data_IF_095625645386
#
_entry.id   IF_095625645386
#
_cell.length_a   1.000
_cell.length_b   1.000
_cell.length_c   1.000
_cell.angle_alpha   90.00
_cell.angle_beta   90.00
_cell.angle_gamma   90.00
#
_symmetry.space_group_name_H-M   'P 1'
#
loop_
_entity.id
_entity.type
_entity.pdbx_description
1 polymer ?
#
# COMPACT_ATOMS: atom_id res chain seq x y z
N UNK A 1 -5.05 10.58 -3.58
CA UNK A 1 -3.85 10.27 -3.38
C UNK A 1 -4.14 8.91 -2.29
N UNK A 2 -4.63 8.09 -2.30
CA UNK A 2 -4.70 7.21 -0.66
C UNK A 2 -3.97 5.57 -1.35
N UNK A 3 -3.33 5.39 -0.20
CA UNK A 3 -2.31 4.10 -0.13
C UNK A 3 -3.19 3.52 1.38
N UNK A 4 -3.44 2.38 0.69
CA UNK A 4 -4.04 1.58 1.91
C UNK A 4 -2.92 0.97 2.88
N UNK A 5 -3.25 1.20 4.26
CA UNK A 5 -2.36 0.16 4.86
C UNK A 5 -3.22 -1.41 4.72
N UNK A 6 -4.24 -1.52 4.82
CA UNK A 6 -4.83 -3.06 3.79
C UNK A 6 -4.44 -3.55 2.99
N UNK A 7 -4.09 -4.89 2.65
CA UNK A 7 -3.53 -5.63 2.05
C UNK A 7 -4.40 -5.50 0.78
N UNK A 8 -3.59 -5.19 -0.60
CA UNK A 8 -3.85 -4.90 -2.22
C UNK A 8 -5.51 -6.09 -2.58
N UNK A 9 -5.47 -6.82 -1.96
CA UNK A 9 -6.37 -8.36 -2.10
C UNK A 9 -7.95 -8.13 -2.02
N UNK A 10 -7.74 -7.04 -0.69
CA UNK A 10 -8.98 -6.46 -0.93
C UNK A 10 -9.60 -5.99 -1.56
N UNK A 11 -8.74 -5.17 -2.63
CA UNK A 11 -9.49 -4.02 -3.33
C UNK A 11 -10.16 -4.51 -4.94
N UNK A 12 -10.81 -4.01 -5.31
CA UNK A 12 -11.53 -4.37 -6.67
C UNK A 12 -10.39 -3.97 -7.86
N UNK A 13 -11.00 -4.54 -8.83
CA UNK A 13 -9.81 -3.73 -10.48
C UNK A 13 -9.75 -2.56 -10.30
N UNK A 14 -10.49 -1.47 -10.45
CA UNK A 14 -10.43 0.03 -9.88
C UNK A 14 -9.94 0.53 -9.09
N UNK A 15 -9.90 -0.03 -8.25
CA UNK A 15 -9.66 -0.20 -6.67
C UNK A 15 -7.69 -0.07 -6.62
N UNK A 16 -7.62 -1.17 -7.40
CA UNK A 16 -5.98 -1.52 -7.46
C UNK A 16 -5.20 -1.00 -8.71
N UNK A 17 -5.62 -0.66 -9.57
CA UNK A 17 -5.22 0.41 -10.57
C UNK A 17 -5.08 1.89 -9.98
N UNK A 18 -6.16 2.67 -9.33
CA UNK A 18 -5.62 3.47 -8.84
C UNK A 18 -4.83 3.54 -7.73
N UNK A 19 -4.56 2.45 -6.77
CA UNK A 19 -3.99 2.36 -5.68
C UNK A 19 -2.69 2.73 -6.51
N UNK A 20 -1.82 1.86 -7.64
CA UNK A 20 -0.69 1.72 -8.36
C UNK A 20 -0.65 3.14 -8.72
N UNK A 21 -1.20 3.74 -9.60
CA UNK A 21 -1.10 4.89 -10.15
C UNK A 21 -1.00 6.02 -9.24
N UNK A 22 -1.75 5.74 -8.03
CA UNK A 22 -1.57 7.26 -6.88
C UNK A 22 -0.07 6.82 -6.11
N UNK A 23 0.36 5.50 -5.93
CA UNK A 23 1.03 5.49 -5.48
C UNK A 23 2.49 5.78 -5.86
N UNK A 24 2.69 5.46 -7.37
CA UNK A 24 3.60 5.98 -8.12
C UNK A 24 3.93 7.42 -8.35
N UNK A 25 2.81 8.62 -8.42
CA UNK A 25 2.91 9.77 -7.78
C UNK A 25 3.17 10.07 -6.78
N UNK A 26 3.03 8.99 -5.70
CA UNK A 26 3.59 9.74 -4.05
C UNK A 26 5.21 9.32 -4.15
N UNK A 27 5.50 8.03 -4.75
CA UNK A 27 7.55 7.96 -5.34
C UNK A 27 7.73 9.15 -5.77
N UNK A 28 7.10 9.90 -6.54
CA UNK A 28 7.77 11.05 -7.41
C UNK A 28 7.50 12.49 -6.71
N UNK A 29 6.88 11.84 -5.74
CA UNK A 29 7.04 13.22 -4.46
C UNK A 29 7.52 13.35 -3.80
N UNK A 30 8.19 12.24 -2.93
CA UNK A 30 8.82 11.86 -2.06
C UNK A 30 10.21 12.12 -2.71
N UNK A 31 10.60 11.92 -3.82
CA UNK A 31 12.13 11.92 -4.47
C UNK A 31 11.80 13.81 -5.14
N UNK A 32 11.36 14.44 -5.03
CA UNK A 32 10.71 16.05 -4.98
C UNK A 32 10.56 16.57 -6.39
N UNK A 33 10.18 15.17 -7.26
CA UNK A 33 9.95 15.24 -8.65
C UNK A 33 8.67 15.86 -8.73
N UNK A 34 8.23 16.13 -7.99
CA UNK A 34 6.80 16.97 -7.70
C UNK A 34 6.87 18.54 -7.68
N UNK A 35 5.75 19.39 -8.26
CA UNK A 35 5.47 20.27 -7.89
C UNK A 35 4.09 20.70 -6.70
N UNK A 36 3.51 19.40 -7.10
CA UNK A 36 2.00 19.52 -6.38
C UNK A 36 2.30 18.06 -5.30
N UNK A 37 0.86 18.04 -4.62
CA UNK A 37 1.04 16.81 -3.81
C UNK A 37 1.73 17.14 -2.47
N UNK A 38 2.77 17.55 -1.67
CA UNK A 38 4.15 17.79 -1.17
C UNK A 38 3.48 17.49 0.06
N UNK A 39 2.49 18.36 0.54
CA UNK A 39 1.65 18.31 1.68
C UNK A 39 0.19 17.21 1.86
N UNK A 40 0.56 16.12 0.70
CA UNK A 40 -0.31 15.30 0.95
C UNK A 40 -0.56 14.55 2.55
N UNK A 41 -1.30 14.32 3.64
CA UNK A 41 -1.41 14.55 4.89
C UNK A 41 -0.94 12.60 4.88
N UNK A 42 -1.55 11.58 3.69
CA UNK A 42 -1.16 10.45 3.96
C UNK A 42 0.47 10.09 3.24
N UNK A 43 1.21 10.99 3.16
CA UNK A 43 2.88 10.84 3.00
C UNK A 43 3.58 10.82 4.27
N UNK A 44 2.56 11.75 5.37
CA UNK A 44 3.57 12.05 6.27
C UNK A 44 4.13 10.60 7.15
N UNK A 45 3.47 9.42 7.01
CA UNK A 45 3.61 8.19 7.18
C UNK A 45 5.04 7.75 6.97
N UNK A 46 5.36 7.80 5.18
CA UNK A 46 6.37 7.42 4.77
C UNK A 46 7.96 8.59 5.22
N UNK A 47 7.56 9.89 5.29
CA UNK A 47 8.43 10.99 5.32
C UNK A 47 9.12 10.41 6.34
N UNK A 48 8.20 10.00 7.64
CA UNK A 48 8.44 9.91 8.75
C UNK A 48 9.83 8.42 8.80
N UNK A 49 9.77 7.48 7.37
CA UNK A 49 10.72 6.82 7.52
C UNK A 49 11.99 7.12 7.59
N UNK A 50 13.09 6.23 7.90
CA UNK A 50 14.72 6.58 7.50
C UNK A 50 15.05 7.06 5.93
N UNK A 51 14.36 5.98 5.48
CA UNK A 51 14.04 6.25 3.60
C UNK A 51 12.87 6.24 3.55
N UNK A 52 12.36 7.27 3.42
CA UNK A 52 10.95 7.16 2.61
C UNK A 52 10.93 6.65 1.44
N UNK A 53 11.59 6.79 0.38
CA UNK A 53 12.01 6.14 -0.97
C UNK A 53 11.74 5.22 -1.73
N UNK A 54 12.55 4.68 0.06
CA UNK A 54 12.43 2.91 -0.08
C UNK A 54 11.62 2.26 0.52
N UNK A 55 10.72 3.14 1.55
CA UNK A 55 9.52 2.50 1.75
C UNK A 55 8.52 2.55 1.01
N UNK A 56 8.44 3.19 0.34
CA UNK A 56 7.19 3.57 -0.81
C UNK A 56 7.47 2.56 -2.43
N UNK A 57 8.80 1.98 -2.40
CA UNK A 57 9.03 1.50 -3.21
C UNK A 57 8.79 0.00 -2.75
N UNK A 58 9.08 -0.29 -1.63
CA UNK A 58 8.31 -1.44 -0.67
C UNK A 58 6.94 -1.71 -0.62
N UNK A 59 6.59 -0.56 -0.41
CA UNK A 59 4.71 -0.58 -0.70
C UNK A 59 4.45 -0.78 -2.32
N UNK A 60 5.20 -0.66 -3.20
CA UNK A 60 4.97 -0.28 -4.58
C UNK A 60 4.80 -1.91 -5.13
N UNK A 61 5.96 -2.61 -4.46
CA UNK A 61 6.06 -3.82 -4.90
C UNK A 61 4.57 -5.35 -4.26
N UNK A 62 4.30 -5.09 -2.99
CA UNK A 62 3.44 -5.21 -2.72
C UNK A 62 2.17 -5.37 -3.50
N UNK A 63 1.95 -4.16 -4.33
CA UNK A 63 1.05 -3.90 -4.66
C UNK A 63 0.81 -4.36 -6.46
N UNK A 64 2.49 -4.75 -7.30
CA UNK A 64 2.77 -5.13 -8.23
C UNK A 64 2.80 -6.61 -7.74
N UNK A 65 2.87 -7.57 -6.59
CA UNK A 65 2.72 -8.63 -6.27
C UNK A 65 1.17 -9.17 -6.74
N UNK A 66 0.37 -8.46 -5.87
CA UNK A 66 -1.08 -8.31 -6.21
C UNK A 66 -1.57 -8.20 -7.80
N UNK A 67 -0.89 -7.23 -8.53
CA UNK A 67 -1.22 -7.01 -10.10
C UNK A 67 -0.84 -8.23 -10.73
N UNK A 68 0.39 -8.54 -10.02
CA UNK A 68 0.78 -9.91 -11.06
C UNK A 68 -0.26 -11.60 -10.75
N UNK A 69 -0.51 -11.66 -10.04
CA UNK A 69 -1.05 -12.63 -9.03
C UNK A 69 -2.60 -12.76 -9.75
N UNK A 70 -3.32 -11.18 -9.97
CA UNK A 70 -4.65 -11.05 -10.38
C UNK A 70 -4.00 -11.17 -12.29
N UNK A 71 -2.81 -11.49 -12.96
CA UNK A 71 -2.77 -11.33 -14.69
C UNK A 71 -2.79 -9.98 -14.81
N UNK A 72 -2.55 -8.84 -14.41
CA UNK A 72 -2.22 -7.38 -14.78
C UNK A 72 -0.79 -7.19 -14.87
N UNK A 73 -0.49 -6.24 -16.10
CA UNK A 73 0.87 -6.27 -16.57
C UNK A 73 1.43 -4.46 -16.14
N UNK A 74 1.11 -4.43 -14.67
CA UNK A 74 2.10 -3.05 -14.24
C UNK A 74 3.26 -3.69 -14.32
N UNK A 75 3.74 -1.97 -15.22
CA UNK A 75 5.15 -1.84 -15.23
C UNK A 75 6.01 -1.69 -14.01
N UNK A 76 6.40 -2.59 -13.32
CA UNK A 76 7.55 -3.02 -12.06
C UNK A 76 9.12 -1.88 -12.42
N UNK A 77 9.56 -1.50 -13.43
CA UNK A 77 10.56 -0.69 -13.93
C UNK A 77 10.31 0.72 -12.96
N UNK A 78 8.95 1.17 -12.83
CA UNK A 78 8.86 2.18 -13.01
C UNK A 78 9.04 2.44 -11.04
N UNK A 79 8.68 1.05 -10.42
CA UNK A 79 9.33 1.19 -9.18
C UNK A 79 10.82 1.29 -8.87
N UNK A 80 10.78 2.76 -7.95
CA UNK A 80 12.61 3.05 -7.94
C UNK A 80 13.31 2.32 -6.81
N UNK A 81 12.94 1.44 -5.78
CA UNK A 81 13.43 0.89 -4.89
C UNK A 81 12.90 -0.73 -4.53
N UNK A 82 13.50 -1.55 -4.06
CA UNK A 82 14.67 -2.36 -4.32
C UNK A 82 15.05 -1.74 -6.50
N UNK A 83 15.62 -1.32 -6.72
CA UNK A 83 15.74 -0.53 -8.36
C UNK A 83 15.01 -1.62 -9.49
N UNK A 84 14.42 -1.03 -10.07
CA UNK A 84 13.62 -1.38 -11.45
C UNK A 84 14.10 -2.63 -12.17
N UNK A 85 13.67 -3.58 -12.12
CA UNK A 85 13.99 -5.20 -12.75
C UNK A 85 14.97 -6.24 -12.67
N UNK A 86 15.98 -5.90 -11.78
CA UNK A 86 17.37 -5.93 -11.20
C UNK A 86 17.04 -6.85 -9.98
N UNK A 87 16.46 -5.76 -9.33
CA UNK A 87 15.97 -6.01 -7.90
C UNK A 87 15.22 -7.16 -7.41
N UNK A 88 14.49 -7.10 -8.25
CA UNK A 88 13.29 -8.49 -7.77
C UNK A 88 13.93 -9.48 -8.08
N UNK A 89 14.63 -10.13 -9.22
CA UNK A 89 15.86 -11.14 -9.06
C UNK A 89 16.63 -11.43 -7.93
N UNK A 90 17.13 -10.34 -7.48
CA UNK A 90 18.27 -10.12 -6.71
C UNK A 90 18.04 -9.95 -4.79
N UNK A 91 16.85 -10.31 -5.13
CA UNK A 91 16.23 -10.75 -3.67
C UNK A 91 16.66 -12.13 -2.65
N UNK A 92 17.45 -12.97 -3.91
CA UNK A 92 18.75 -13.70 -4.11
C UNK A 92 19.86 -13.13 -3.09
N UNK A 93 19.74 -13.94 -1.52
CA UNK A 93 21.39 -13.99 -1.01
C UNK A 93 22.68 -13.20 -1.00
N UNK A 94 22.43 -12.03 -1.38
CA UNK A 94 23.73 -11.46 -1.48
C UNK A 94 24.14 -9.80 -1.53
N UNK A 95 22.55 -9.36 -1.59
CA UNK A 95 22.70 -7.56 -1.31
C UNK A 95 22.13 -7.10 -0.48
N UNK A 96 23.25 -6.37 0.28
CA UNK A 96 22.77 -5.04 1.36
C UNK A 96 21.95 -4.20 0.79
N UNK A 97 20.60 -4.68 0.79
CA UNK A 97 19.53 -3.68 0.53
C UNK A 97 19.23 -3.54 1.95
N UNK A 98 19.53 -2.74 2.91
CA UNK A 98 18.91 -2.62 3.95
C UNK A 98 17.47 -2.47 4.17
N UNK A 99 17.11 -3.31 5.16
CA UNK A 99 16.02 -3.54 5.12
C UNK A 99 15.02 -2.45 5.47
N UNK A 100 13.55 -2.42 4.90
CA UNK A 100 12.97 -1.58 5.49
C UNK A 100 12.40 -1.65 6.33
N UNK A 101 12.73 -0.72 7.40
CA UNK A 101 10.97 -0.84 9.24
C UNK A 101 10.12 -0.67 8.38
N UNK A 102 9.36 -2.06 9.28
CA UNK A 102 7.78 -1.96 9.32
C UNK A 102 7.35 -0.56 9.59
N UNK A 103 5.90 0.01 9.21
CA UNK A 103 5.53 0.64 9.42
C UNK A 103 4.20 0.86 10.67
N UNK A 104 4.17 0.26 11.61
CA UNK A 104 3.30 0.27 12.26
C UNK A 104 1.96 1.04 12.25
N UNK A 105 0.72 0.66 12.47
CA UNK A 105 -0.80 0.93 12.17
C UNK A 105 -1.51 0.71 13.08
N UNK A 106 -2.17 1.57 13.74
CA UNK A 106 -3.43 1.32 14.57
C UNK A 106 -4.11 0.66 14.32
N UNK A 107 -4.69 -0.28 15.10
CA UNK A 107 -6.00 -0.98 14.73
C UNK A 107 -7.34 -0.25 14.54
N UNK A 108 -7.28 0.63 15.05
CA UNK A 108 -8.09 1.83 14.89
C UNK A 108 -8.33 2.35 13.26
N UNK A 109 -7.17 2.47 12.85
CA UNK A 109 -6.79 2.91 11.61
C UNK A 109 -7.10 1.86 10.60
N UNK A 110 -7.19 0.66 10.85
CA UNK A 110 -7.26 -0.44 10.20
C UNK A 110 -9.01 -0.78 10.10
N UNK A 111 -9.25 -0.67 11.33
CA UNK A 111 -11.33 -0.34 11.44
C UNK A 111 -11.88 0.09 10.81
N UNK A 112 -10.97 1.62 10.45
CA UNK A 112 -11.75 2.87 9.39
C UNK A 112 -11.19 2.40 8.05
N UNK A 113 -10.36 1.84 7.77
CA UNK A 113 -9.73 1.97 6.25
C UNK A 113 -10.73 0.35 5.95
N UNK A 114 -11.12 -0.58 6.45
CA UNK A 114 -11.93 -1.51 5.91
C UNK A 114 -13.27 -1.55 5.93
N UNK A 115 -13.79 -0.33 7.43
CA UNK A 115 -15.23 0.02 6.62
C UNK A 115 -15.33 1.18 6.01
N UNK A 116 -14.25 2.02 5.27
CA UNK A 116 -14.60 3.07 4.54
C UNK A 116 -14.07 2.15 2.86
N UNK A 117 -13.25 1.51 2.98
CA UNK A 117 -13.41 0.57 1.39
C UNK A 117 -14.50 -0.52 1.22
N UNK A 118 -14.82 -1.60 2.59
CA UNK A 118 -15.98 -1.99 1.91
C UNK A 118 -17.67 -1.10 1.60
N UNK A 119 -18.05 0.14 1.88
CA UNK A 119 -18.64 1.21 1.65
C UNK A 119 -18.62 1.73 0.37
N UNK A 120 -17.48 1.78 -0.54
CA UNK A 120 -17.07 1.95 -2.20
C UNK A 120 -17.39 0.88 -2.42
N UNK A 121 -17.20 -0.80 -2.16
CA UNK A 121 -16.82 -2.10 -2.94
C UNK A 121 -18.22 -2.05 -3.10
N UNK A 122 -19.27 -2.17 -1.88
CA UNK A 122 -20.90 -2.71 -1.42
C UNK A 122 -21.36 -1.73 -2.84
N UNK A 123 -21.24 -0.22 -3.46
CA UNK A 123 -21.85 0.44 -4.29
C UNK A 123 -20.95 0.08 -5.80
N UNK A 124 -19.94 -0.18 -6.04
CA UNK A 124 -19.21 -0.05 -7.31
C UNK A 124 -18.53 -1.74 -7.57
N UNK A 125 -18.54 -2.39 -6.92
CA UNK A 125 -18.13 -3.95 -7.07
C UNK A 125 -18.45 -4.95 -5.81
N UNK A 126 -19.99 -4.89 -5.43
CA UNK A 126 -20.23 -5.93 -4.53
C UNK A 126 -19.82 -7.73 -4.50
N UNK A 127 -19.34 -7.86 -5.35
CA UNK A 127 -18.86 -9.24 -5.89
C UNK A 127 -17.39 -9.36 -5.41
N UNK A 128 -16.54 -8.35 -4.95
CA UNK A 128 -15.46 -8.32 -4.42
C UNK A 128 -15.48 -8.82 -2.90
N UNK A 129 -16.70 -8.47 -2.28
CA UNK A 129 -17.21 -9.20 -0.89
C UNK A 129 -17.63 -10.46 -0.78
N UNK A 130 -17.84 -11.22 -2.01
CA UNK A 130 -17.85 -12.40 -1.62
C UNK A 130 -16.68 -13.10 -1.91
N UNK A 131 -15.10 -12.58 -1.73
CA UNK A 131 -14.06 -13.72 -2.10
C UNK A 131 -13.58 -14.29 -0.68
N UNK A 132 -12.62 -15.11 -0.89
CA UNK A 132 -12.59 -15.60 0.31
C UNK A 132 -11.40 -14.28 1.43
N UNK A 133 -10.66 -13.56 0.68
CA UNK A 133 -10.64 -12.66 1.27
C UNK A 133 -11.56 -11.73 2.75
N UNK A 134 -12.16 -11.16 2.10
CA UNK A 134 -13.32 -10.81 2.45
C UNK A 134 -14.01 -11.59 3.70
N UNK A 135 -14.31 -12.77 3.23
CA UNK A 135 -14.88 -14.18 4.12
C UNK A 135 -13.98 -14.26 5.27
N UNK A 136 -12.51 -13.91 5.27
CA UNK A 136 -11.73 -14.32 6.75
C UNK A 136 -11.60 -13.11 7.32
N UNK A 137 -12.17 -11.97 7.07
CA UNK A 137 -12.02 -10.81 7.98
C UNK A 137 -13.02 -10.75 8.80
N UNK A 138 -12.04 -10.89 10.10
CA UNK A 138 -12.69 -10.51 11.48
C UNK A 138 -12.40 -11.84 12.13
N UNK A 139 -12.40 -13.27 11.47
CA UNK A 139 -12.12 -14.70 12.11
C UNK A 139 -10.44 -14.64 12.29
N UNK A 140 -9.87 -14.00 10.93
CA UNK A 140 -8.14 -14.12 10.96
C UNK A 140 -7.95 -12.71 11.03
N UNK A 141 -8.31 -11.78 11.69
CA UNK A 141 -8.22 -10.23 11.81
C UNK A 141 -8.16 -9.79 10.17
N UNK A 142 -7.58 -8.87 10.15
CA UNK A 142 -7.34 -8.10 9.05
C UNK A 142 -5.91 -8.17 8.29
N UNK A 143 -5.80 -8.29 7.12
CA UNK A 143 -4.15 -8.77 6.46
C UNK A 143 -3.74 -7.47 6.34
N UNK A 144 -2.91 -6.80 6.82
CA UNK A 144 -2.32 -5.68 6.26
C UNK A 144 -1.38 -5.85 4.96
N UNK A 145 -1.23 -4.96 3.75
CA UNK A 145 0.16 -4.29 3.12
C UNK A 145 1.33 -4.73 4.09
N UNK A 146 2.11 -6.08 3.25
CA UNK A 146 3.32 -6.26 3.98
C UNK A 146 4.45 -5.33 4.57
N UNK A 147 4.14 -4.09 3.91
CA UNK A 147 4.71 -2.67 4.62
C UNK A 147 4.51 -2.74 6.39
N UNK A 148 3.41 -3.04 6.71
CA UNK A 148 2.56 -2.43 7.83
C UNK A 148 2.39 -3.67 9.07
N UNK A 149 2.84 -3.30 10.09
CA UNK A 149 2.10 -4.12 11.21
C UNK A 149 1.34 -3.40 11.83
N UNK A 150 0.25 -4.28 12.44
CA UNK A 150 -0.62 -3.65 13.03
C UNK A 150 -0.03 -3.51 15.48
N UNK A 151 0.12 -2.53 15.27
CA UNK A 151 -0.39 -2.05 16.80
C UNK A 151 -1.82 -1.66 17.44
N UNK A 152 -1.97 -1.85 18.81
CA UNK A 152 -3.04 -1.05 19.23
C UNK A 152 -2.81 0.40 19.33
N UNK A 153 -3.82 0.93 18.74
CA UNK A 153 -3.43 2.64 18.59
C UNK A 153 -5.29 2.93 18.09
N UNK A 154 -5.15 4.90 17.75
CA UNK A 154 -6.54 5.14 17.28
C UNK A 154 -5.81 5.29 15.84
N UNK A 155 -7.30 5.94 15.01
CA UNK A 155 -7.25 6.17 14.01
C UNK A 155 -5.80 7.14 13.23
N UNK A 156 -4.98 7.29 12.48
CA UNK A 156 -3.80 7.88 12.32
C UNK A 156 -4.07 9.35 12.12
N UNK A 157 -2.99 9.71 12.67
CA UNK A 157 -2.92 11.27 12.44
C UNK A 157 -3.35 12.31 11.43
N UNK A 158 -2.68 11.25 10.11
CA UNK A 158 -2.39 11.74 9.18
C UNK A 158 -3.53 11.07 7.95
N UNK A 159 -4.93 10.35 8.71
CA UNK A 159 -5.82 10.03 8.02
C UNK A 159 -6.76 11.96 7.98
N UNK A 160 -7.23 11.93 6.39
CA UNK A 160 -8.39 13.00 6.36
C UNK A 160 -9.93 12.15 6.83
N UNK A 161 -10.45 12.13 8.14
CA UNK A 161 -11.78 11.84 8.04
C UNK A 161 -12.47 12.52 7.02
N UNK A 162 -13.40 11.90 6.29
CA UNK A 162 -14.62 12.51 5.47
C UNK A 162 -15.91 12.07 5.39
#
# INVERSE_FOLDING_TARGET
MRMWSLNPVYLDAAGLVALWRETLLAQKVLQGLTKGYRNHPQLDRFKSQPSPVASIGFYLSGVLEEARARGYNFDGSKICYPGGHDAVDRLSFDSHVPAVPLIEVGDGQLAYELAWLRSKLERRSPEVLTTDAWAQVGASGVVTHPLFVEAPGPIAEWEKIS
#
